data_IF_615567080818
#
_entry.id   IF_615567080818
#
_cell.length_a   1.000
_cell.length_b   1.000
_cell.length_c   1.000
_cell.angle_alpha   90.00
_cell.angle_beta   90.00
_cell.angle_gamma   90.00
#
_symmetry.space_group_name_H-M   'P 1'
#
loop_
_entity.id
_entity.type
_entity.pdbx_description
1 polymer ?
#
# COMPACT_ATOMS: atom_id res chain seq x y z
N UNK A 1 18.66 45.95 37.09
CA UNK A 1 18.22 46.62 38.74
C UNK A 1 17.21 45.55 39.18
N UNK A 2 16.32 44.41 38.92
CA UNK A 2 15.76 43.68 39.24
C UNK A 2 16.28 42.72 40.36
N UNK A 3 17.58 42.17 39.94
CA UNK A 3 17.79 40.95 40.61
C UNK A 3 18.31 41.21 42.60
N UNK A 4 18.57 43.01 42.78
CA UNK A 4 18.66 43.09 44.08
C UNK A 4 17.84 43.36 44.71
N UNK A 5 16.30 43.90 43.79
CA UNK A 5 14.93 43.99 44.68
C UNK A 5 14.43 42.32 45.03
N UNK A 6 14.76 41.51 44.38
CA UNK A 6 14.16 40.08 44.69
C UNK A 6 14.81 39.54 45.77
N UNK A 7 16.44 39.83 45.94
CA UNK A 7 16.86 39.50 47.12
C UNK A 7 17.13 39.88 48.74
N UNK A 8 16.16 41.46 48.51
CA UNK A 8 15.43 41.99 49.78
C UNK A 8 13.96 41.65 49.78
N UNK A 9 13.17 41.17 48.96
CA UNK A 9 11.89 41.35 48.72
C UNK A 9 11.02 39.79 49.68
N UNK A 10 11.93 39.17 50.13
CA UNK A 10 11.83 37.72 50.71
C UNK A 10 10.44 37.28 50.00
N UNK A 11 10.78 37.13 48.31
CA UNK A 11 9.97 36.65 47.71
C UNK A 11 10.74 35.00 47.37
N UNK A 12 9.84 34.14 48.29
CA UNK A 12 10.15 32.84 48.59
C UNK A 12 9.82 32.04 46.95
N UNK A 13 9.04 32.68 45.99
CA UNK A 13 8.88 32.26 44.85
C UNK A 13 9.95 32.01 44.01
N UNK A 14 11.05 32.15 44.20
CA UNK A 14 12.09 31.72 43.21
C UNK A 14 12.34 30.40 43.65
N UNK A 15 11.98 29.60 43.05
CA UNK A 15 12.58 27.86 42.94
C UNK A 15 13.62 27.60 43.26
N UNK A 16 13.77 27.10 44.51
CA UNK A 16 15.77 27.02 44.68
C UNK A 16 16.24 26.17 43.52
N UNK A 17 17.55 26.20 43.72
CA UNK A 17 18.08 25.61 42.59
C UNK A 17 17.88 23.93 42.20
N UNK A 18 17.80 23.36 43.38
CA UNK A 18 17.79 22.52 43.74
C UNK A 18 15.96 21.55 43.09
N UNK A 19 15.10 22.21 43.08
CA UNK A 19 13.19 22.06 42.89
C UNK A 19 13.87 22.66 41.16
N UNK A 20 14.59 23.22 40.50
CA UNK A 20 15.05 23.86 39.04
C UNK A 20 15.50 22.72 38.49
N UNK A 21 16.90 21.82 38.97
CA UNK A 21 17.54 20.71 38.74
C UNK A 21 16.67 19.54 38.71
N UNK A 22 15.80 19.26 39.85
CA UNK A 22 14.74 18.48 39.84
C UNK A 22 13.39 18.37 38.57
N UNK A 23 13.13 19.44 38.32
CA UNK A 23 12.05 19.75 36.98
C UNK A 23 12.84 19.33 35.20
N UNK A 24 14.12 20.09 35.60
CA UNK A 24 14.82 19.51 34.50
C UNK A 24 15.26 18.15 33.98
N UNK A 25 15.31 17.31 35.12
CA UNK A 25 15.70 16.14 35.23
C UNK A 25 14.54 15.22 34.60
N UNK A 26 13.23 15.81 35.29
CA UNK A 26 11.78 15.38 35.19
C UNK A 26 11.40 15.42 33.39
N UNK A 27 12.07 16.46 32.88
CA UNK A 27 11.31 17.01 31.40
C UNK A 27 12.20 15.99 31.11
N UNK A 28 14.28 15.66 30.70
CA UNK A 28 15.03 15.25 30.46
C UNK A 28 13.99 13.18 30.76
N UNK A 29 13.92 13.27 31.20
CA UNK A 29 13.83 11.67 31.60
C UNK A 29 12.02 11.60 30.30
N UNK A 30 11.11 12.45 30.34
CA UNK A 30 10.16 12.30 29.92
C UNK A 30 10.29 12.24 28.18
N UNK A 31 11.09 13.49 27.93
CA UNK A 31 11.57 13.41 26.18
C UNK A 31 12.41 12.67 25.74
N UNK A 32 12.83 11.96 26.90
CA UNK A 32 13.57 10.38 26.79
C UNK A 32 13.01 9.48 26.41
N UNK A 33 11.93 9.21 27.20
CA UNK A 33 10.85 8.18 27.56
C UNK A 33 10.03 8.65 26.01
N UNK A 34 9.37 9.69 25.58
CA UNK A 34 8.74 9.86 24.31
C UNK A 34 9.73 9.39 23.12
N UNK A 35 10.70 9.70 23.20
CA UNK A 35 11.81 9.57 21.63
C UNK A 35 12.01 8.22 21.58
N UNK A 36 12.13 7.71 23.11
CA UNK A 36 11.89 6.04 22.34
C UNK A 36 10.48 5.15 22.17
N UNK A 37 9.89 5.95 22.27
CA UNK A 37 8.34 5.26 21.97
C UNK A 37 8.07 5.52 20.63
N UNK A 38 8.48 6.97 20.04
CA UNK A 38 8.60 7.38 18.87
C UNK A 38 8.98 6.31 17.69
N UNK A 39 10.51 6.28 18.04
CA UNK A 39 11.33 5.34 17.50
C UNK A 39 10.74 3.93 17.34
N UNK A 40 10.43 3.91 17.99
CA UNK A 40 9.48 2.43 17.97
C UNK A 40 8.44 2.43 16.81
N UNK A 41 7.77 3.20 17.28
CA UNK A 41 6.71 3.25 16.68
C UNK A 41 6.71 3.40 14.88
N UNK A 42 7.73 4.53 14.42
CA UNK A 42 8.54 4.31 13.44
C UNK A 42 9.06 3.37 12.43
N UNK A 43 9.86 2.54 13.74
CA UNK A 43 10.12 1.42 13.90
C UNK A 43 8.87 0.43 13.12
N UNK A 44 8.60 0.34 13.92
CA UNK A 44 6.55 -0.49 12.99
C UNK A 44 6.09 0.07 12.23
N UNK A 45 5.62 1.32 11.80
CA UNK A 45 5.51 2.20 10.94
C UNK A 45 5.98 1.47 9.28
N UNK A 46 7.34 1.99 9.32
CA UNK A 46 8.25 1.35 8.06
C UNK A 46 8.08 0.16 8.18
N UNK A 47 7.91 -0.57 8.80
CA UNK A 47 8.01 -2.29 8.43
C UNK A 47 6.42 -2.62 7.63
N UNK A 48 5.59 -1.65 8.03
CA UNK A 48 4.51 -2.17 8.10
C UNK A 48 4.20 -1.80 6.49
N UNK A 49 4.43 -0.41 5.81
CA UNK A 49 4.79 0.36 5.02
C UNK A 49 5.27 -0.37 4.19
N UNK A 50 5.94 -1.39 4.23
CA UNK A 50 7.50 -1.78 3.32
C UNK A 50 6.68 -3.05 3.03
N UNK A 51 5.77 -3.81 4.14
CA UNK A 51 5.16 -5.25 3.93
C UNK A 51 3.45 -4.89 2.85
N UNK A 52 3.34 -3.89 2.82
CA UNK A 52 1.71 -3.17 2.50
C UNK A 52 2.39 -3.07 0.90
N UNK A 53 3.70 -1.83 0.53
CA UNK A 53 4.23 -2.22 -0.51
C UNK A 53 4.16 -3.58 -1.66
N UNK A 54 5.42 -4.13 -0.93
CA UNK A 54 5.64 -5.54 -1.47
C UNK A 54 4.74 -6.50 -1.54
N UNK A 55 3.68 -6.55 -1.20
CA UNK A 55 1.53 -6.61 -1.16
C UNK A 55 1.17 -6.21 -2.43
N UNK A 56 1.10 -5.06 -2.91
CA UNK A 56 0.78 -4.10 -3.59
C UNK A 56 1.19 -4.38 -4.85
N UNK A 57 2.70 -3.99 -5.03
CA UNK A 57 3.35 -4.55 -5.86
C UNK A 57 3.24 -6.44 -6.74
N UNK A 58 3.29 -6.77 -5.33
CA UNK A 58 2.62 -8.30 -6.45
C UNK A 58 1.45 -8.53 -7.19
N UNK A 59 0.47 -7.26 -5.76
CA UNK A 59 -0.81 -7.56 -7.24
C UNK A 59 -0.66 -6.65 -8.19
N UNK A 60 0.19 -5.49 -8.48
CA UNK A 60 0.03 -4.88 -9.83
C UNK A 60 1.01 -5.63 -10.52
N UNK A 61 1.70 -6.62 -10.55
CA UNK A 61 2.58 -7.13 -11.29
C UNK A 61 1.69 -8.01 -12.04
N UNK A 62 0.93 -8.78 -10.89
CA UNK A 62 -0.38 -10.17 -11.60
C UNK A 62 -0.59 -9.58 -12.48
N UNK A 63 -1.56 -8.57 -12.18
CA UNK A 63 -2.97 -7.74 -12.63
C UNK A 63 -2.15 -7.43 -14.28
N UNK A 64 -0.86 -6.71 -14.25
CA UNK A 64 -0.07 -6.34 -15.64
C UNK A 64 0.03 -7.21 -16.66
N UNK A 65 0.91 -8.39 -15.73
CA UNK A 65 0.89 -9.65 -16.73
C UNK A 65 -0.30 -10.50 -17.42
N UNK A 66 -1.22 -10.56 -16.54
CA UNK A 66 -2.72 -10.96 -17.01
C UNK A 66 -3.31 -9.90 -18.13
N UNK A 67 -2.81 -8.53 -17.65
CA UNK A 67 -3.52 -7.48 -18.86
C UNK A 67 -2.87 -8.01 -20.33
N UNK A 68 -1.56 -8.08 -20.16
CA UNK A 68 -0.47 -7.97 -21.48
C UNK A 68 -1.10 -9.53 -21.94
N UNK A 69 -1.20 -10.43 -20.86
CA UNK A 69 -1.20 -11.68 -21.82
C UNK A 69 -2.87 -11.59 -22.30
N UNK A 70 -3.93 -11.12 -22.01
CA UNK A 70 -5.04 -10.71 -22.92
C UNK A 70 -4.87 -10.29 -23.87
N UNK A 71 -4.16 -8.61 -23.78
CA UNK A 71 -3.91 -8.13 -25.00
C UNK A 71 -3.45 -8.86 -26.28
N UNK A 72 -2.54 -9.04 -25.76
CA UNK A 72 -1.82 -10.48 -27.34
C UNK A 72 -2.65 -11.45 -27.98
N UNK A 73 -3.64 -12.31 -26.71
CA UNK A 73 -4.69 -12.80 -27.35
C UNK A 73 -5.32 -12.14 -28.13
N UNK A 74 -6.08 -11.13 -27.97
CA UNK A 74 -6.92 -10.18 -28.86
C UNK A 74 -5.96 -9.92 -29.91
N UNK A 75 -5.09 -9.58 -29.89
CA UNK A 75 -3.85 -9.13 -31.01
C UNK A 75 -4.34 -9.94 -32.22
N UNK A 76 -4.00 -11.24 -31.60
CA UNK A 76 -4.13 -12.47 -32.43
C UNK A 76 -4.82 -13.03 -33.05
N UNK A 77 -6.29 -12.83 -32.19
CA UNK A 77 -7.43 -13.45 -32.95
C UNK A 77 -8.01 -12.11 -33.85
N UNK A 78 -7.48 -10.38 -33.76
CA UNK A 78 -7.68 -9.82 -34.92
C UNK A 78 -6.86 -9.91 -35.83
N UNK A 79 -5.45 -10.27 -35.89
CA UNK A 79 -4.99 -11.12 -37.09
C UNK A 79 -5.27 -12.50 -37.74
N UNK A 80 -5.68 -13.08 -37.10
CA UNK A 80 -6.82 -14.31 -37.59
C UNK A 80 -7.66 -13.91 -37.85
N UNK A 81 -8.64 -13.01 -37.96
CA UNK A 81 -9.76 -12.57 -38.42
C UNK A 81 -9.69 -11.76 -39.57
N UNK A 82 -8.66 -11.26 -40.27
CA UNK A 82 -8.01 -10.76 -41.23
C UNK A 82 -7.75 -11.14 -42.19
N UNK A 83 -7.17 -12.34 -41.81
CA UNK A 83 -6.62 -13.49 -42.20
C UNK A 83 -7.23 -14.04 -43.14
N UNK A 84 -8.35 -14.48 -42.12
CA UNK A 84 -9.55 -15.47 -42.71
C UNK A 84 -10.08 -14.70 -43.72
N UNK A 85 -9.78 -13.66 -44.40
CA UNK A 85 -10.97 -12.75 -44.78
C UNK A 85 -10.32 -12.58 -46.08
N UNK A 86 -9.51 -12.76 -46.54
CA UNK A 86 -8.25 -13.04 -47.42
C UNK A 86 -8.51 -13.89 -48.85
N UNK A 87 -8.25 -13.42 -49.99
CA UNK A 87 -8.57 -14.16 -50.78
C UNK A 87 -7.59 -15.87 -51.06
N UNK A 88 -6.51 -15.32 -50.91
CA UNK A 88 -5.82 -16.21 -50.29
C UNK A 88 -6.28 -17.61 -49.29
N UNK A 89 -6.67 -17.29 -47.90
CA UNK A 89 -7.18 -18.52 -47.40
C UNK A 89 -8.35 -18.59 -47.51
N UNK A 90 -9.11 -18.21 -48.31
CA UNK A 90 -10.61 -18.33 -48.96
C UNK A 90 -10.14 -19.80 -49.97
N UNK A 91 -9.48 -19.22 -50.95
CA UNK A 91 -8.98 -19.95 -52.03
C UNK A 91 -8.25 -21.63 -51.55
N UNK A 92 -7.92 -21.26 -49.86
CA UNK A 92 -7.01 -22.31 -49.31
C UNK A 92 -7.70 -23.89 -49.36
N UNK A 93 -6.57 -24.97 -49.54
CA UNK A 93 -7.27 -25.95 -48.99
C UNK A 93 -7.66 -26.11 -47.89
N UNK A 94 -8.85 -27.27 -47.93
CA UNK A 94 -9.93 -27.94 -46.32
C UNK A 94 -9.11 -27.96 -45.45
N UNK A 95 -7.68 -28.54 -45.30
CA UNK A 95 -6.88 -28.78 -44.23
C UNK A 95 -6.32 -27.91 -43.77
N UNK A 96 -6.13 -26.27 -44.57
CA UNK A 96 -5.58 -25.53 -44.14
C UNK A 96 -6.57 -24.48 -43.43
N UNK A 97 -7.80 -24.88 -44.18
CA UNK A 97 -8.81 -24.08 -42.98
C UNK A 97 -9.53 -24.84 -41.64
N UNK A 98 -9.31 -25.81 -41.99
CA UNK A 98 -9.23 -26.63 -40.64
C UNK A 98 -8.54 -26.38 -39.77
N UNK A 99 -7.40 -26.45 -39.92
CA UNK A 99 -6.88 -25.72 -38.70
C UNK A 99 -6.47 -24.31 -38.40
N UNK A 100 -6.72 -23.70 -39.27
CA UNK A 100 -7.03 -22.29 -38.76
C UNK A 100 -8.19 -21.82 -37.80
N UNK A 101 -9.76 -22.85 -38.10
CA UNK A 101 -10.18 -22.64 -37.08
C UNK A 101 -9.84 -23.63 -35.92
N UNK A 102 -9.11 -24.48 -35.77
CA UNK A 102 -8.78 -25.12 -34.63
C UNK A 102 -7.86 -24.24 -33.61
N UNK A 103 -7.00 -23.67 -34.21
CA UNK A 103 -5.95 -22.24 -34.15
C UNK A 103 -7.07 -21.34 -33.27
N UNK A 104 -7.55 -20.59 -33.97
CA UNK A 104 -8.56 -19.36 -33.63
C UNK A 104 -9.44 -20.37 -32.14
N UNK A 105 -9.77 -21.11 -32.29
CA UNK A 105 -10.98 -21.80 -31.36
C UNK A 105 -9.87 -22.44 -29.92
N UNK A 106 -8.21 -22.65 -30.42
CA UNK A 106 -7.38 -22.77 -29.37
C UNK A 106 -6.81 -21.15 -28.56
N UNK A 107 -6.65 -20.53 -29.61
CA UNK A 107 -6.63 -18.88 -28.80
C UNK A 107 -7.42 -18.28 -27.97
N UNK A 108 -8.99 -18.52 -28.77
CA UNK A 108 -9.99 -18.31 -27.63
C UNK A 108 -9.93 -18.93 -26.48
N UNK A 109 -9.81 -20.64 -26.03
CA UNK A 109 -9.76 -21.06 -25.52
C UNK A 109 -8.75 -20.77 -24.14
N UNK A 110 -7.10 -20.20 -24.89
CA UNK A 110 -6.44 -19.97 -23.90
C UNK A 110 -6.87 -18.23 -23.19
N UNK A 111 -7.33 -17.52 -24.11
CA UNK A 111 -8.39 -16.12 -23.64
C UNK A 111 -9.03 -16.82 -22.25
N UNK A 112 -10.14 -17.44 -22.26
CA UNK A 112 -10.81 -18.22 -21.17
C UNK A 112 -9.95 -19.01 -19.80
N UNK A 113 -9.01 -19.65 -20.54
CA UNK A 113 -8.34 -20.20 -19.13
C UNK A 113 -7.68 -18.91 -18.24
N UNK A 114 -7.35 -18.52 -18.96
CA UNK A 114 -6.76 -17.01 -18.31
C UNK A 114 -7.29 -16.15 -17.21
N UNK A 115 -8.28 -16.63 -17.72
CA UNK A 115 -9.83 -15.65 -17.10
C UNK A 115 -10.40 -16.56 -15.49
N UNK A 116 -10.09 -18.06 -15.93
CA UNK A 116 -11.20 -19.13 -14.66
C UNK A 116 -10.28 -19.68 -13.81
N UNK A 117 -9.03 -19.84 -14.62
CA UNK A 117 -8.02 -20.64 -13.63
C UNK A 117 -7.22 -19.88 -12.15
N UNK A 118 -7.95 -18.40 -12.23
CA UNK A 118 -6.69 -17.47 -11.24
C UNK A 118 -8.32 -17.15 -10.03
N UNK A 119 -9.17 -17.48 -10.74
CA UNK A 119 -10.72 -17.18 -9.72
C UNK A 119 -10.16 -17.90 -8.24
N UNK A 120 -10.00 -19.12 -8.19
CA UNK A 120 -10.55 -20.08 -8.15
C UNK A 120 -8.98 -20.60 -6.91
N UNK A 121 -8.44 -20.08 -7.31
CA UNK A 121 -7.15 -19.66 -6.52
C UNK A 121 -6.88 -18.51 -5.28
N UNK A 122 -6.99 -17.59 -5.77
CA UNK A 122 -7.64 -15.84 -4.95
C UNK A 122 -8.32 -16.59 -3.97
N UNK A 123 -9.69 -17.06 -4.13
CA UNK A 123 -10.62 -17.39 -2.98
C UNK A 123 -9.77 -18.42 -2.21
N UNK A 124 -9.11 -19.21 -2.43
CA UNK A 124 -8.29 -19.64 -1.48
C UNK A 124 -7.42 -19.46 -0.67
N UNK A 125 -6.71 -18.41 -1.22
CA UNK A 125 -5.64 -17.79 -0.54
C UNK A 125 -6.38 -16.89 0.57
N UNK A 126 -7.53 -15.90 0.00
CA UNK A 126 -8.25 -15.27 0.62
C UNK A 126 -9.00 -15.64 2.39
N UNK A 127 -9.14 -17.36 1.44
CA UNK A 127 -9.81 -17.61 2.93
C UNK A 127 -8.93 -18.24 4.20
N UNK A 128 -7.75 -18.40 4.16
CA UNK A 128 -6.71 -18.32 4.58
C UNK A 128 -6.06 -17.80 5.13
N UNK A 129 -6.12 -16.43 4.63
CA UNK A 129 -5.64 -15.01 5.02
C UNK A 129 -6.72 -14.57 6.61
N UNK A 130 -7.98 -14.50 6.17
CA UNK A 130 -8.95 -14.26 7.04
C UNK A 130 -9.01 -15.21 8.21
N UNK A 131 -8.48 -16.04 8.60
CA UNK A 131 -8.42 -17.04 9.95
C UNK A 131 -7.14 -16.54 10.48
N UNK A 132 -6.23 -16.08 10.37
CA UNK A 132 -4.72 -15.63 11.20
C UNK A 132 -4.74 -13.59 11.61
N UNK A 133 -6.10 -13.26 11.26
CA UNK A 133 -5.99 -11.98 12.31
C UNK A 133 -6.61 -11.55 13.54
N UNK A 134 -6.07 -11.27 14.73
CA UNK A 134 -6.36 -11.74 15.94
C UNK A 134 -7.19 -10.00 15.74
N UNK A 135 -8.65 -9.97 16.57
CA UNK A 135 -10.17 -9.29 16.82
C UNK A 135 -9.59 -8.69 17.99
N UNK A 136 -9.17 -7.72 17.94
CA UNK A 136 -8.68 -6.74 18.99
C UNK A 136 -10.02 -6.14 19.12
N UNK A 137 -10.64 -6.30 20.45
CA UNK A 137 -12.01 -5.55 20.95
C UNK A 137 -11.80 -3.79 20.54
N UNK A 138 -12.95 -3.29 20.25
CA UNK A 138 -13.36 -1.81 20.91
C UNK A 138 -13.52 -2.21 22.10
N UNK A 139 -12.27 -0.46 22.43
CA UNK A 139 -12.71 0.15 23.43
C UNK A 139 -12.12 1.40 22.86
N UNK A 140 -13.11 2.74 22.31
CA UNK A 140 -12.86 3.90 22.75
C UNK A 140 -13.76 4.61 23.99
N UNK A 141 -12.82 5.92 24.42
CA UNK A 141 -13.71 6.86 24.14
C UNK A 141 -12.69 7.94 23.65
N UNK A 142 -13.03 8.58 22.54
CA UNK A 142 -12.83 9.77 22.21
C UNK A 142 -12.46 10.88 22.99
N UNK A 143 -11.89 11.63 22.53
CA UNK A 143 -12.04 13.28 22.77
C UNK A 143 -10.22 13.82 22.20
N UNK A 144 -10.39 14.53 21.46
CA UNK A 144 -9.34 15.59 21.06
C UNK A 144 -9.14 15.73 19.50
N UNK A 145 -10.03 16.68 18.99
CA UNK A 145 -10.30 16.93 17.50
C UNK A 145 -8.71 17.34 17.05
N UNK A 146 -7.46 16.63 16.07
CA UNK A 146 -6.47 16.83 15.37
C UNK A 146 -6.40 17.32 14.16
N UNK A 147 -7.23 18.27 13.42
CA UNK A 147 -7.43 18.41 12.48
C UNK A 147 -5.85 18.64 11.51
N UNK A 148 -5.27 17.58 10.98
CA UNK A 148 -4.61 17.92 9.89
C UNK A 148 -4.96 18.57 8.52
N UNK A 149 -3.50 19.62 8.30
CA UNK A 149 -4.21 20.20 6.70
C UNK A 149 -4.01 18.97 5.92
N UNK A 150 -4.51 19.18 4.50
CA UNK A 150 -4.26 18.33 3.55
C UNK A 150 -2.82 18.64 2.55
N UNK A 151 -2.05 17.76 2.53
CA UNK A 151 -0.38 17.88 2.37
C UNK A 151 -0.48 18.62 0.40
N UNK A 152 -1.42 19.36 0.12
CA UNK A 152 -1.66 19.97 -0.84
C UNK A 152 -0.86 21.44 -1.27
N UNK A 153 -0.35 21.74 -0.32
CA UNK A 153 0.71 23.09 -0.71
C UNK A 153 1.93 23.23 0.14
N UNK A 154 2.49 22.12 0.21
CA UNK A 154 3.98 22.53 0.55
C UNK A 154 4.56 22.56 -0.78
N UNK A 155 4.40 21.84 -1.92
CA UNK A 155 4.81 21.72 -3.14
C UNK A 155 5.07 23.29 -4.21
N UNK A 156 5.37 24.15 -3.97
CA UNK A 156 5.02 25.17 -4.13
C UNK A 156 6.17 26.73 -3.84
N UNK A 157 7.08 26.08 -3.42
CA UNK A 157 8.12 27.26 -2.48
C UNK A 157 9.62 26.52 -2.66
N UNK A 158 10.01 26.15 -4.03
CA UNK A 158 11.16 25.65 -4.31
C UNK A 158 11.53 26.79 -5.40
#
# INVERSE_FOLDING_TARGET
MSFIYNYFACDNSTPSEKENAAALKAIIKTNKNALKSEIKQYDTDCKQTVKEAEAEYKRIKKQAEETMYRQTLDAVNREIEVIMETDEYKGSDEKTKAKMVQFQSWVGCAGYKCLGAEREKEEKEDKEQEQELPRYQDEAPVSGATSYPAEKEVLRSA
#
